data_IF_654389676351
#
_entry.id   IF_654389676351
#
_cell.length_a   1.000
_cell.length_b   1.000
_cell.length_c   1.000
_cell.angle_alpha   90.00
_cell.angle_beta   90.00
_cell.angle_gamma   90.00
#
_symmetry.space_group_name_H-M   'P 1'
#
loop_
_entity.id
_entity.type
_entity.pdbx_description
1 polymer ?
#
# COMPACT_ATOMS: atom_id res chain seq x y z
N UNK A 1 -41.66 8.98 16.23
CA UNK A 1 -40.71 8.68 14.58
C UNK A 1 -41.25 7.43 14.51
N UNK A 2 -41.33 7.68 12.74
CA UNK A 2 -41.09 6.22 12.28
C UNK A 2 -39.20 5.80 12.52
N UNK A 3 -39.09 4.35 12.09
CA UNK A 3 -37.88 3.58 12.15
C UNK A 3 -37.56 4.40 11.14
N UNK A 4 -35.98 4.88 11.10
CA UNK A 4 -34.97 5.51 9.90
C UNK A 4 -35.12 4.24 8.50
N UNK A 5 -35.52 2.96 8.99
CA UNK A 5 -34.63 1.67 8.28
C UNK A 5 -35.72 0.67 8.75
N UNK A 6 -36.57 0.25 7.80
CA UNK A 6 -37.70 -0.71 7.97
C UNK A 6 -37.44 -2.31 7.89
N UNK A 7 -36.21 -2.57 7.17
CA UNK A 7 -35.88 -3.90 7.38
C UNK A 7 -34.38 -4.20 7.68
N UNK A 8 -34.51 -5.97 8.32
CA UNK A 8 -32.96 -5.55 9.16
C UNK A 8 -31.51 -5.48 7.69
N UNK A 9 -32.21 -5.82 6.44
CA UNK A 9 -30.85 -5.90 5.15
C UNK A 9 -30.95 -4.17 5.22
N UNK A 10 -31.92 -3.25 5.07
CA UNK A 10 -31.33 -1.77 5.01
C UNK A 10 -30.87 -1.09 6.36
N UNK A 11 -31.11 -1.71 7.44
CA UNK A 11 -30.12 -1.71 9.00
C UNK A 11 -28.77 -2.02 8.67
N UNK A 12 -28.35 -3.34 7.71
CA UNK A 12 -27.21 -3.65 7.61
C UNK A 12 -26.14 -2.84 6.40
N UNK A 13 -26.79 -2.77 5.51
CA UNK A 13 -25.99 -1.74 4.42
C UNK A 13 -26.29 -0.34 4.89
N UNK A 14 -27.08 -0.36 5.58
CA UNK A 14 -26.88 1.61 6.35
C UNK A 14 -25.53 1.31 7.13
N UNK A 15 -25.26 0.37 7.61
CA UNK A 15 -24.39 0.31 8.69
C UNK A 15 -22.61 0.14 8.10
N UNK A 16 -23.12 -0.98 7.22
CA UNK A 16 -21.93 -1.05 6.26
C UNK A 16 -21.65 0.32 5.16
N UNK A 17 -22.54 1.10 4.59
CA UNK A 17 -22.14 2.48 3.96
C UNK A 17 -21.79 3.51 5.03
N UNK A 18 -21.85 3.44 6.25
CA UNK A 18 -21.61 4.06 7.54
C UNK A 18 -19.94 3.85 7.95
N UNK A 19 -19.69 2.15 8.25
CA UNK A 19 -18.48 1.42 8.08
C UNK A 19 -17.56 2.21 7.02
N UNK A 20 -17.79 2.24 5.57
CA UNK A 20 -17.04 2.26 4.31
C UNK A 20 -16.96 4.21 4.21
N UNK A 21 -17.76 5.29 4.89
CA UNK A 21 -17.33 6.45 4.97
C UNK A 21 -16.25 6.85 5.79
N UNK A 22 -16.39 6.28 7.24
CA UNK A 22 -15.93 6.23 8.39
C UNK A 22 -14.11 5.87 7.29
N UNK A 23 -14.20 4.72 7.48
CA UNK A 23 -12.56 3.91 7.13
C UNK A 23 -12.10 5.12 5.88
N UNK A 24 -12.92 5.59 4.86
CA UNK A 24 -12.10 6.40 3.91
C UNK A 24 -12.05 7.55 4.32
N UNK A 25 -12.53 8.47 5.47
CA UNK A 25 -12.02 9.10 6.10
C UNK A 25 -10.97 9.58 7.02
N UNK A 26 -11.15 8.17 7.50
CA UNK A 26 -9.80 7.79 8.19
C UNK A 26 -8.38 7.67 8.15
N UNK A 27 -8.61 6.83 6.46
CA UNK A 27 -7.16 6.64 5.57
C UNK A 27 -7.02 8.32 5.05
N UNK A 28 -7.49 8.82 4.33
CA UNK A 28 -7.71 10.12 4.33
C UNK A 28 -6.74 11.02 4.91
N UNK A 29 -7.27 11.28 6.43
CA UNK A 29 -6.49 11.96 7.40
C UNK A 29 -5.35 11.62 7.56
N UNK A 30 -5.16 9.86 8.04
CA UNK A 30 -4.03 9.37 8.35
C UNK A 30 -2.82 9.91 7.08
N UNK A 31 -3.05 9.75 5.86
CA UNK A 31 -2.55 10.40 4.66
C UNK A 31 -2.12 11.52 4.35
N UNK A 32 -2.95 12.06 5.20
CA UNK A 32 -2.80 13.73 5.45
C UNK A 32 -1.81 13.95 6.43
N UNK A 33 -1.96 13.18 7.35
CA UNK A 33 -1.25 14.05 8.53
C UNK A 33 0.45 13.06 8.20
N UNK A 34 0.54 11.79 7.27
CA UNK A 34 1.95 11.42 6.87
C UNK A 34 2.68 12.62 5.92
N UNK A 35 1.64 12.79 4.62
CA UNK A 35 2.31 14.05 4.02
C UNK A 35 2.76 15.18 5.28
N UNK A 36 1.89 15.85 5.87
CA UNK A 36 2.44 16.86 6.93
C UNK A 36 3.61 16.34 7.42
N UNK A 37 3.52 15.39 8.07
CA UNK A 37 5.03 15.28 8.74
C UNK A 37 6.13 14.66 7.68
N UNK A 38 6.34 14.03 6.48
CA UNK A 38 6.71 14.16 5.44
C UNK A 38 7.26 15.70 5.36
N UNK A 39 6.41 16.77 4.96
CA UNK A 39 6.45 18.19 4.70
C UNK A 39 7.39 19.10 5.56
N UNK A 40 6.94 18.47 6.72
CA UNK A 40 7.83 19.11 8.33
C UNK A 40 9.60 18.51 8.07
N UNK A 41 9.63 17.46 7.71
CA UNK A 41 10.63 16.76 7.80
C UNK A 41 11.86 17.13 7.09
N UNK A 42 11.37 17.32 5.43
CA UNK A 42 12.06 18.07 4.63
C UNK A 42 12.84 19.31 4.70
N UNK A 43 11.89 20.45 5.84
CA UNK A 43 12.58 21.62 6.53
C UNK A 43 13.90 21.63 7.09
N UNK A 44 13.99 19.92 8.11
CA UNK A 44 14.98 19.84 8.91
C UNK A 44 16.32 19.89 7.68
N UNK A 45 17.10 20.55 7.16
CA UNK A 45 18.35 20.41 6.92
C UNK A 45 18.87 19.87 7.44
N UNK A 46 19.64 19.08 7.30
CA UNK A 46 21.27 18.18 8.04
C UNK A 46 22.41 18.47 7.31
N UNK A 47 22.94 19.38 7.74
CA UNK A 47 24.35 19.62 7.17
C UNK A 47 25.07 18.29 7.29
N UNK A 48 25.30 17.33 6.44
CA UNK A 48 25.93 16.09 6.31
C UNK A 48 27.46 16.26 5.63
N UNK A 49 27.83 15.99 6.46
CA UNK A 49 29.61 16.31 6.09
C UNK A 49 29.56 15.02 4.06
N UNK A 50 30.74 15.84 3.50
CA UNK A 50 30.79 15.35 1.96
C UNK A 50 31.39 13.75 1.76
N UNK A 51 32.01 13.26 2.75
CA UNK A 51 32.61 12.01 2.79
C UNK A 51 31.48 11.07 3.57
N UNK A 52 30.58 11.74 4.03
CA UNK A 52 29.06 10.84 4.84
C UNK A 52 28.11 10.63 3.22
N UNK A 53 28.19 11.78 2.76
CA UNK A 53 27.31 11.56 1.38
C UNK A 53 27.44 10.72 0.87
N UNK A 54 28.83 10.23 0.13
CA UNK A 54 29.24 9.23 -0.82
C UNK A 54 28.59 7.92 -0.10
N UNK A 55 29.17 7.43 0.95
CA UNK A 55 28.72 6.06 2.19
C UNK A 55 26.94 6.09 1.79
N UNK A 56 26.50 6.79 2.22
CA UNK A 56 25.21 7.04 2.30
C UNK A 56 24.45 6.84 0.69
N UNK A 57 24.84 7.88 -0.38
CA UNK A 57 24.36 7.30 -1.60
C UNK A 57 24.60 5.57 -1.77
N UNK A 58 25.82 5.16 -1.42
CA UNK A 58 26.08 3.72 -2.22
C UNK A 58 25.01 2.72 -1.16
N UNK A 59 25.14 3.11 -0.04
CA UNK A 59 24.06 2.14 0.90
C UNK A 59 22.62 2.58 0.15
N UNK A 60 22.31 3.51 -0.06
CA UNK A 60 20.55 4.02 -0.59
C UNK A 60 20.72 3.06 -2.05
N UNK A 61 21.55 3.36 -3.10
CA UNK A 61 21.63 2.64 -4.04
C UNK A 61 21.72 0.73 -4.06
N UNK A 62 22.76 0.39 -2.77
CA UNK A 62 22.07 -1.02 -2.63
C UNK A 62 20.97 -1.54 -1.71
N UNK A 63 20.25 -0.51 -1.28
CA UNK A 63 19.02 -0.81 -0.49
C UNK A 63 18.45 -0.35 -1.77
N UNK A 64 18.16 0.10 -2.75
CA UNK A 64 17.19 0.28 -3.66
C UNK A 64 16.95 -1.27 -4.74
N UNK A 65 18.54 -1.13 -5.08
CA UNK A 65 18.46 -3.05 -5.75
C UNK A 65 17.81 -3.85 -5.33
N UNK A 66 18.33 -4.20 -3.88
CA UNK A 66 17.67 -5.16 -2.62
C UNK A 66 16.14 -4.85 -3.19
N UNK A 67 15.26 -3.64 -2.78
CA UNK A 67 14.14 -3.77 -2.78
C UNK A 67 13.78 -3.78 -4.12
N UNK A 68 13.83 -3.49 -5.37
CA UNK A 68 13.46 -3.72 -6.89
C UNK A 68 14.09 -5.07 -7.06
N UNK A 69 15.14 -6.12 -6.50
CA UNK A 69 14.93 -7.50 -7.04
C UNK A 69 14.29 -8.02 -6.07
N UNK A 70 13.41 -7.86 -5.03
CA UNK A 70 12.12 -8.53 -4.02
C UNK A 70 11.49 -8.18 -4.88
N UNK A 71 11.09 -6.74 -4.86
CA UNK A 71 9.32 -7.04 -6.20
C UNK A 71 9.73 -6.98 -7.16
N UNK A 72 10.86 -7.31 -7.80
CA UNK A 72 11.21 -8.35 -9.25
C UNK A 72 10.90 -9.86 -8.85
N UNK A 73 11.27 -10.83 -7.68
CA UNK A 73 10.96 -11.86 -7.12
C UNK A 73 9.26 -11.70 -7.13
N UNK A 74 8.59 -10.91 -6.48
CA UNK A 74 7.28 -11.32 -6.47
C UNK A 74 6.59 -10.87 -7.77
N UNK A 75 7.46 -10.36 -9.15
CA UNK A 75 7.18 -10.36 -9.74
C UNK A 75 7.60 -11.40 -10.72
N UNK A 76 7.48 -12.59 -10.74
CA UNK A 76 7.94 -13.76 -11.36
C UNK A 76 7.74 -13.53 -12.85
N UNK A 77 8.33 -13.03 -13.94
CA UNK A 77 8.29 -13.52 -15.79
C UNK A 77 6.89 -13.39 -16.04
N UNK A 78 6.89 -11.96 -17.21
CA UNK A 78 6.80 -11.88 -18.26
C UNK A 78 5.21 -10.94 -18.29
N UNK A 79 5.10 -9.83 -17.51
CA UNK A 79 3.93 -8.92 -17.87
C UNK A 79 4.66 -7.81 -17.05
N UNK A 80 4.84 -6.71 -18.03
CA UNK A 80 4.87 -4.99 -17.33
C UNK A 80 3.09 -4.77 -16.94
N UNK A 81 3.00 -3.97 -15.48
CA UNK A 81 1.69 -3.63 -15.11
C UNK A 81 0.79 -4.72 -14.41
N UNK A 82 0.82 -5.81 -14.19
CA UNK A 82 -0.24 -6.97 -13.46
C UNK A 82 0.04 -7.78 -12.38
N UNK A 83 0.42 -6.48 -11.37
CA UNK A 83 0.69 -7.59 -9.72
C UNK A 83 -0.23 -7.82 -8.76
N UNK A 84 -1.47 -7.24 -9.59
CA UNK A 84 -2.83 -7.17 -8.78
C UNK A 84 -4.24 -7.71 -9.12
N UNK A 85 -3.37 -8.20 -10.23
CA UNK A 85 -4.83 -9.13 -11.23
C UNK A 85 -4.58 -10.60 -10.79
N UNK A 86 -3.29 -11.41 -10.65
CA UNK A 86 -2.69 -12.40 -10.23
C UNK A 86 -2.73 -12.10 -8.56
N UNK A 87 -2.72 -11.35 -8.00
CA UNK A 87 -2.88 -11.45 -6.43
C UNK A 87 -4.22 -11.94 -6.33
N UNK A 88 -5.29 -11.01 -7.08
CA UNK A 88 -6.73 -11.17 -6.60
C UNK A 88 -6.80 -12.98 -6.73
N UNK A 89 -6.99 -13.07 -7.93
CA UNK A 89 -7.02 -14.61 -8.47
C UNK A 89 -6.43 -15.89 -6.85
N UNK A 90 -5.25 -15.35 -6.46
CA UNK A 90 -4.16 -16.54 -5.61
C UNK A 90 -5.23 -16.32 -4.26
N UNK A 91 -5.67 -14.92 -3.81
CA UNK A 91 -5.99 -14.72 -2.95
C UNK A 91 -7.75 -15.70 -2.82
N UNK A 92 -8.26 -15.52 -3.86
CA UNK A 92 -9.67 -16.17 -4.33
C UNK A 92 -9.57 -17.85 -4.04
N UNK A 93 -8.05 -18.53 -4.44
CA UNK A 93 -7.58 -19.51 -4.39
C UNK A 93 -7.07 -20.28 -3.27
N UNK A 94 -6.61 -19.24 -2.29
CA UNK A 94 -6.39 -19.78 -1.00
C UNK A 94 -7.73 -19.94 -0.26
N UNK A 95 -8.03 -18.73 -0.12
CA UNK A 95 -9.69 -18.41 0.45
C UNK A 95 -10.43 -20.02 0.77
N UNK A 96 -10.25 -20.22 -0.83
CA UNK A 96 -10.95 -21.65 -1.62
C UNK A 96 -10.69 -22.95 -1.08
N UNK A 97 -9.35 -22.77 -0.43
CA UNK A 97 -8.43 -24.15 -0.15
C UNK A 97 -8.65 -24.02 1.68
N UNK A 98 -8.38 -23.09 2.37
CA UNK A 98 -7.82 -23.29 3.81
C UNK A 98 -9.22 -22.24 4.75
N UNK A 99 -10.53 -21.36 3.51
CA UNK A 99 -11.15 -20.40 4.26
C UNK A 99 -10.38 -19.42 4.71
N UNK A 100 -11.41 -18.32 4.94
CA UNK A 100 -10.78 -16.64 5.21
C UNK A 100 -10.00 -16.69 6.79
N UNK A 101 -10.70 -17.56 7.43
CA UNK A 101 -9.92 -17.23 8.61
C UNK A 101 -8.90 -17.76 8.90
N UNK A 102 -8.26 -18.59 7.89
CA UNK A 102 -7.34 -20.09 7.87
C UNK A 102 -6.08 -18.90 7.47
N UNK A 103 -6.42 -18.33 6.16
CA UNK A 103 -5.27 -17.85 5.40
C UNK A 103 -5.33 -15.93 5.66
N UNK A 104 -6.48 -15.49 6.94
CA UNK A 104 -6.29 -14.33 7.20
C UNK A 104 -4.94 -13.99 7.87
N UNK A 105 -4.11 -14.53 8.87
CA UNK A 105 -2.90 -14.05 9.25
C UNK A 105 -2.11 -13.81 8.11
N UNK A 106 -2.06 -14.51 7.26
CA UNK A 106 -1.06 -14.23 5.79
C UNK A 106 -1.28 -12.95 5.03
N UNK A 107 -2.41 -12.55 4.58
CA UNK A 107 -2.82 -11.63 4.33
C UNK A 107 -2.11 -10.20 5.10
N UNK A 108 -2.65 -10.38 6.42
CA UNK A 108 -1.73 -9.47 7.50
C UNK A 108 -0.26 -9.17 7.60
N UNK A 109 0.30 -10.55 7.22
CA UNK A 109 1.58 -10.57 7.41
C UNK A 109 2.23 -9.90 6.53
N UNK A 110 1.84 -9.96 5.59
CA UNK A 110 1.87 -9.33 3.69
C UNK A 110 1.58 -7.98 3.76
N UNK A 111 0.43 -7.39 4.78
CA UNK A 111 0.22 -6.29 4.61
C UNK A 111 1.56 -5.64 5.58
N UNK A 112 1.80 -6.35 6.71
CA UNK A 112 2.25 -5.69 7.43
C UNK A 112 4.20 -5.89 6.34
N UNK A 113 4.69 -6.34 6.00
CA UNK A 113 5.97 -6.44 5.12
C UNK A 113 5.53 -5.40 3.73
N UNK A 114 4.69 -5.21 3.35
CA UNK A 114 4.14 -4.14 2.39
C UNK A 114 4.44 -2.47 3.42
N UNK A 115 4.35 -2.33 4.30
CA UNK A 115 3.87 -1.28 5.24
C UNK A 115 5.09 -0.60 5.54
N UNK A 116 5.77 -2.30 6.08
CA UNK A 116 7.52 -1.78 6.42
C UNK A 116 8.68 -1.63 5.01
N UNK A 117 8.43 -2.14 3.89
CA UNK A 117 8.54 -1.72 2.91
C UNK A 117 8.49 -0.06 2.45
N UNK A 118 7.16 0.48 2.52
CA UNK A 118 6.62 1.98 2.68
C UNK A 118 7.54 2.59 3.43
N UNK A 119 7.74 2.48 4.67
CA UNK A 119 7.94 3.05 5.64
C UNK A 119 9.57 3.50 5.55
N UNK A 120 10.84 2.00 5.01
CA UNK A 120 12.30 2.03 4.53
C UNK A 120 12.09 2.96 3.35
N UNK A 121 11.62 2.82 1.88
CA UNK A 121 11.30 3.82 1.00
C UNK A 121 11.09 5.45 1.27
N UNK A 122 10.16 5.75 2.18
CA UNK A 122 10.07 6.97 2.47
C UNK A 122 11.54 7.43 3.08
N UNK A 123 11.74 6.76 4.04
CA UNK A 123 12.97 6.45 4.72
C UNK A 123 14.34 7.26 3.64
N UNK A 124 14.23 6.18 3.08
CA UNK A 124 15.48 6.56 1.79
C UNK A 124 15.24 7.99 0.98
N UNK A 125 14.04 8.30 0.96
CA UNK A 125 13.62 9.68 0.05
C UNK A 125 14.04 10.76 1.40
N UNK A 126 13.69 10.67 2.25
CA UNK A 126 14.36 11.19 3.22
C UNK A 126 15.79 11.68 3.63
N UNK A 127 16.42 10.54 3.70
CA UNK A 127 18.07 10.99 2.94
C UNK A 127 18.44 11.14 2.36
N UNK A 128 17.93 11.22 1.30
CA UNK A 128 18.40 11.97 -0.08
C UNK A 128 18.07 13.60 -0.54
N UNK A 129 16.82 13.47 0.29
CA UNK A 129 16.23 14.98 0.18
C UNK A 129 17.35 15.83 1.26
N UNK A 130 17.98 15.03 2.21
CA UNK A 130 18.45 15.83 3.69
C UNK A 130 20.09 16.05 2.96
N UNK A 131 20.81 15.33 1.81
CA UNK A 131 21.72 15.07 1.18
C UNK A 131 21.93 16.77 0.67
N UNK A 132 23.11 17.38 1.03
CA UNK A 132 23.86 18.95 0.84
C UNK A 132 24.44 18.80 -0.79
N UNK A 133 24.74 17.56 -1.04
CA UNK A 133 25.10 17.69 -2.57
C UNK A 133 24.16 17.50 -3.69
N UNK A 134 24.19 17.87 -4.46
CA UNK A 134 23.46 17.48 -6.05
C UNK A 134 22.45 16.16 -6.31
N UNK A 135 21.43 16.25 -5.74
CA UNK A 135 20.24 15.71 -5.82
C UNK A 135 20.63 14.45 -7.06
N UNK A 136 20.93 13.39 -6.79
CA UNK A 136 20.73 12.56 -8.02
C UNK A 136 19.47 12.59 -8.15
N UNK A 137 18.78 13.20 -8.99
CA UNK A 137 17.42 13.29 -8.96
C UNK A 137 16.51 12.05 -9.90
N UNK A 138 17.76 11.24 -10.96
CA UNK A 138 17.59 9.84 -11.00
C UNK A 138 17.09 9.36 -9.93
N UNK A 139 17.82 9.06 -9.01
CA UNK A 139 17.29 8.23 -7.41
C UNK A 139 16.51 8.67 -6.83
N UNK A 140 15.72 10.26 -6.67
CA UNK A 140 14.62 10.70 -6.11
C UNK A 140 13.70 10.18 -6.65
N UNK A 141 13.60 9.90 -8.09
CA UNK A 141 12.49 9.44 -8.89
C UNK A 141 12.63 7.94 -8.89
N UNK A 142 13.61 7.47 -9.03
CA UNK A 142 14.01 5.84 -8.50
C UNK A 142 12.56 5.20 -7.35
N UNK A 143 13.00 6.00 -6.31
CA UNK A 143 12.73 5.84 -4.74
C UNK A 143 10.77 6.50 -4.66
N UNK A 144 10.93 7.39 -5.17
CA UNK A 144 9.59 8.26 -5.37
C UNK A 144 8.47 6.94 -6.50
N UNK A 145 8.88 6.71 -7.38
CA UNK A 145 7.97 5.25 -8.36
C UNK A 145 7.93 4.19 -6.69
N UNK A 146 9.01 3.74 -6.76
CA UNK A 146 8.82 2.87 -5.28
C UNK A 146 8.05 3.01 -4.74
N UNK A 147 8.02 4.14 -3.58
CA UNK A 147 7.10 4.93 -2.71
C UNK A 147 5.23 4.37 -3.22
N UNK A 148 5.39 4.62 -4.44
CA UNK A 148 4.17 4.53 -5.34
C UNK A 148 3.64 3.17 -5.12
N UNK A 149 4.71 2.42 -5.74
CA UNK A 149 4.66 0.77 -5.61
C UNK A 149 4.02 0.37 -3.91
N UNK A 150 4.69 0.85 -3.56
CA UNK A 150 4.46 0.23 -2.12
C UNK A 150 3.11 0.58 -1.45
N UNK A 151 3.05 2.38 -2.10
CA UNK A 151 1.53 2.47 -1.74
C UNK A 151 0.15 1.92 -2.14
N UNK A 152 0.50 1.29 -3.51
CA UNK A 152 -0.27 0.73 -4.15
C UNK A 152 -0.79 -0.77 -3.19
N UNK A 153 0.22 -1.58 -3.22
CA UNK A 153 0.58 -2.59 -2.87
C UNK A 153 0.29 -2.95 -1.03
N UNK A 154 0.32 -1.75 0.14
CA UNK A 154 -0.96 -1.57 0.97
C UNK A 154 -1.58 -1.16 0.72
N UNK A 155 -2.86 -0.62 0.22
CA UNK A 155 -3.80 -0.70 -0.19
C UNK A 155 -4.79 -1.55 -0.74
N UNK A 156 -4.09 -2.30 -1.57
CA UNK A 156 -4.38 -3.82 -2.24
C UNK A 156 -4.61 -4.95 -1.16
N UNK A 157 -3.50 -4.99 -0.01
CA UNK A 157 -3.87 -6.11 1.12
C UNK A 157 -4.62 -5.15 2.26
N UNK A 158 -4.87 -4.50 2.30
CA UNK A 158 -6.07 -3.32 3.22
C UNK A 158 -7.09 -3.85 2.35
N UNK A 159 -7.35 -3.26 0.89
CA UNK A 159 -8.69 -3.96 0.37
C UNK A 159 -9.05 -5.53 0.56
N UNK A 160 -7.85 -6.29 0.04
CA UNK A 160 -8.21 -7.58 0.56
C UNK A 160 -8.89 -8.14 1.89
N UNK A 161 -8.23 -7.51 2.75
CA UNK A 161 -8.47 -7.86 4.35
C UNK A 161 -9.82 -6.82 4.91
N UNK A 162 -10.08 -5.91 4.21
CA UNK A 162 -11.16 -5.30 4.95
C UNK A 162 -12.66 -5.86 3.97
N UNK A 163 -12.70 -6.13 2.66
CA UNK A 163 -13.71 -7.22 1.80
C UNK A 163 -13.50 -8.01 2.56
N UNK A 164 -12.89 -8.84 2.87
CA UNK A 164 -13.15 -10.56 3.67
C UNK A 164 -13.41 -10.58 5.01
N UNK A 165 -13.56 -9.54 5.53
CA UNK A 165 -13.85 -9.48 6.92
C UNK A 165 -15.12 -9.08 7.00
N UNK A 166 -15.51 -8.57 5.93
CA UNK A 166 -17.02 -8.14 5.90
C UNK A 166 -18.01 -9.31 5.47
N UNK A 167 -17.77 -10.21 4.40
CA UNK A 167 -18.27 -11.27 4.00
C UNK A 167 -17.77 -12.45 3.25
N UNK A 168 -17.37 -13.68 3.16
CA UNK A 168 -16.63 -14.38 2.16
C UNK A 168 -16.93 -13.72 0.52
N UNK A 169 -18.26 -13.61 0.35
CA UNK A 169 -18.56 -12.94 -1.37
C UNK A 169 -18.65 -11.15 -1.20
N UNK A 170 -18.13 -10.83 -0.57
CA UNK A 170 -17.81 -8.99 -0.82
C UNK A 170 -16.51 -9.16 -1.53
N UNK A 171 -15.69 -9.93 -1.40
CA UNK A 171 -14.50 -9.58 -2.02
C UNK A 171 -14.36 -10.25 -3.41
N UNK A 172 -15.08 -11.58 -3.65
CA UNK A 172 -15.79 -12.13 -5.16
C UNK A 172 -16.36 -11.63 -5.74
N UNK A 173 -17.82 -10.56 -4.86
CA UNK A 173 -18.42 -9.89 -5.93
C UNK A 173 -17.59 -8.37 -6.26
N UNK A 174 -16.53 -7.76 -5.73
CA UNK A 174 -15.84 -6.94 -5.72
C UNK A 174 -15.02 -7.56 -6.78
N UNK A 175 -14.35 -8.22 -7.15
CA UNK A 175 -13.32 -8.90 -8.34
C UNK A 175 -14.05 -8.60 -9.37
N UNK A 176 -15.48 -9.46 -9.37
CA UNK A 176 -15.80 -9.52 -10.58
C UNK A 176 -16.35 -8.26 -11.28
N UNK A 177 -16.97 -7.59 -10.48
CA UNK A 177 -17.39 -5.91 -11.03
C UNK A 177 -16.62 -5.24 -10.98
N UNK A 178 -15.06 -5.48 -11.34
CA UNK A 178 -13.89 -4.87 -11.51
C UNK A 178 -13.88 -3.62 -10.30
N UNK A 179 -14.19 -3.69 -9.15
CA UNK A 179 -14.57 -2.87 -7.80
C UNK A 179 -13.30 -2.59 -7.20
N UNK A 180 -12.29 -3.41 -7.45
CA UNK A 180 -10.84 -3.28 -6.19
C UNK A 180 -10.02 -2.44 -6.94
N UNK A 181 -9.58 -1.62 -6.24
CA UNK A 181 -8.54 -0.41 -5.96
C UNK A 181 -7.79 -0.40 -7.31
N UNK A 182 -6.75 -1.32 -7.92
CA UNK A 182 -5.89 -1.62 -8.93
C UNK A 182 -6.52 -1.89 -9.92
N UNK A 183 -7.89 -2.41 -9.93
CA UNK A 183 -8.72 -2.42 -11.34
C UNK A 183 -9.05 -1.75 -11.57
N UNK A 184 -9.78 -0.43 -10.90
CA UNK A 184 -10.28 1.15 -11.21
C UNK A 184 -9.05 1.85 -11.73
N UNK A 185 -7.84 1.71 -11.13
CA UNK A 185 -6.90 2.48 -11.37
C UNK A 185 -6.54 2.37 -12.99
N UNK A 186 -6.32 0.98 -13.85
CA UNK A 186 -6.10 0.64 -14.82
C UNK A 186 -7.48 1.02 -15.78
N UNK A 187 -8.57 1.51 -15.12
CA UNK A 187 -9.50 1.93 -16.56
C UNK A 187 -9.45 3.62 -16.63
#
# INVERSE_FOLDING_TARGET
MPPKYNTAEERHEARLASKRRYYARHRAEEQQKSRERWKNRQNCHSNIPEEQTVELMVSIKASLRLWLSKLQAIRNKDSELLLLPSRAAEVLQEITAMEWEQYRPVCEEQLAVARQFWSQTEGLIIEIVNMDAEVDESLLGQCQGLLAVCDWWVSSEEEILELNDLSADTYVLAHEQRDLVWQKAAA
#
